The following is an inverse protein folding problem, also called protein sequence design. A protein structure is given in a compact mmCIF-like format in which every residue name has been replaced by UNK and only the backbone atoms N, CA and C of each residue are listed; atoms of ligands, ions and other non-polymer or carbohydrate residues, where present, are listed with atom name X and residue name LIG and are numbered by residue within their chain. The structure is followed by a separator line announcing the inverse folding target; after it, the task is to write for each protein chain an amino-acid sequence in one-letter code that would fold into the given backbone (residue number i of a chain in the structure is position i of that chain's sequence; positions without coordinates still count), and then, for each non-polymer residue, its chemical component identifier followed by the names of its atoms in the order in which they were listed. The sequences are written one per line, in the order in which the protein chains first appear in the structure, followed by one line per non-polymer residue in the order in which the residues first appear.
data_IF_855817646506
#
_entry.id   IF_855817646506
#
_cell.length_a   1.000
_cell.length_b   1.000
_cell.length_c   1.000
_cell.angle_alpha   90.00
_cell.angle_beta   90.00
_cell.angle_gamma   90.00
#
_symmetry.space_group_name_H-M   'P 1'
#
loop_
_entity.id
_entity.type
_entity.pdbx_description
1 polymer ?
#
# COMPACT_ATOMS: atom_id res chain seq x y z
N UNK A 1 -17.25 3.54 1.42
CA UNK A 1 -17.90 1.72 2.06
C UNK A 1 -17.80 1.28 3.25
N UNK A 2 -18.87 0.95 4.08
CA UNK A 2 -18.57 0.02 5.53
C UNK A 2 -18.64 -1.56 5.03
N UNK A 3 -17.55 -1.80 5.69
CA UNK A 3 -16.91 -3.59 5.72
C UNK A 3 -17.25 -3.91 7.13
N UNK A 4 -17.84 -4.83 8.12
CA UNK A 4 -17.44 -5.28 9.34
C UNK A 4 -17.14 -6.39 9.17
N UNK A 5 -16.44 -6.97 9.80
CA UNK A 5 -15.72 -8.38 9.77
C UNK A 5 -15.90 -8.99 11.19
N UNK A 6 -16.61 -9.74 11.41
CA UNK A 6 -16.74 -10.58 12.52
C UNK A 6 -15.63 -11.47 12.90
N UNK A 7 -14.91 -11.16 13.97
CA UNK A 7 -13.58 -12.06 14.35
C UNK A 7 -13.89 -12.10 16.27
N UNK A 8 -13.69 -14.17 16.34
CA UNK A 8 -13.72 -14.68 17.81
C UNK A 8 -13.02 -14.10 18.81
N UNK A 9 -13.94 -13.21 19.55
CA UNK A 9 -13.50 -12.43 20.62
C UNK A 9 -11.72 -12.98 21.05
N UNK A 10 -11.60 -14.32 21.43
CA UNK A 10 -10.27 -15.29 21.58
C UNK A 10 -9.48 -14.62 20.21
N UNK A 11 -9.57 -14.53 19.79
CA UNK A 11 -8.28 -14.49 18.39
C UNK A 11 -8.49 -12.51 18.27
N UNK A 12 -9.56 -11.37 18.86
CA UNK A 12 -9.64 -10.58 18.46
C UNK A 12 -8.54 -10.25 20.14
N UNK A 13 -8.70 -10.58 21.00
CA UNK A 13 -7.55 -10.72 22.43
C UNK A 13 -6.20 -10.59 21.80
N UNK A 14 -5.94 -11.82 20.85
CA UNK A 14 -4.66 -11.95 20.72
C UNK A 14 -4.04 -11.25 19.88
N UNK A 15 -4.87 -10.68 19.26
CA UNK A 15 -4.54 -10.02 17.64
C UNK A 15 -4.42 -8.21 18.02
N UNK A 16 -5.07 -8.16 19.39
CA UNK A 16 -5.05 -6.82 19.92
C UNK A 16 -4.12 -6.41 20.41
N UNK A 17 -3.47 -5.98 20.34
CA UNK A 17 -1.86 -4.96 20.59
C UNK A 17 -1.95 -4.06 21.62
N UNK A 18 -0.97 -3.77 22.73
CA UNK A 18 -1.59 -2.76 23.40
C UNK A 18 -1.78 -1.27 22.45
N UNK A 19 -1.81 -1.16 21.38
CA UNK A 19 -2.10 -0.02 20.63
C UNK A 19 -3.15 -0.05 20.46
N UNK A 20 -3.77 -0.48 19.97
CA UNK A 20 -5.24 -0.37 20.03
C UNK A 20 -6.23 -0.04 18.90
N UNK A 21 -5.20 -0.76 17.72
CA UNK A 21 -5.66 -0.24 16.53
C UNK A 21 -5.87 -1.32 15.26
N UNK A 22 -6.36 -2.37 16.17
CA UNK A 22 -6.83 -3.63 15.06
C UNK A 22 -7.48 -3.33 13.69
N UNK A 23 -8.49 -2.13 13.46
CA UNK A 23 -9.02 -1.69 12.59
C UNK A 23 -7.80 -1.85 11.04
N UNK A 24 -7.09 -0.58 11.66
CA UNK A 24 -5.99 0.07 10.85
C UNK A 24 -4.94 -0.83 10.50
N UNK A 25 -4.59 -2.16 11.49
CA UNK A 25 -3.77 -2.58 10.93
C UNK A 25 -4.34 -3.86 9.63
N UNK A 26 -5.41 -4.58 9.83
CA UNK A 26 -6.40 -4.75 9.06
C UNK A 26 -6.37 -4.42 7.81
N UNK A 27 -6.91 -2.77 7.45
CA UNK A 27 -6.67 -2.14 6.53
C UNK A 27 -5.49 -2.25 5.73
N UNK A 28 -4.33 -1.64 6.63
CA UNK A 28 -2.94 -1.58 5.67
C UNK A 28 -2.81 -3.14 5.86
N UNK A 29 -2.96 -4.16 5.58
CA UNK A 29 -2.67 -5.61 5.24
C UNK A 29 -3.59 -5.68 3.99
N UNK A 30 -4.80 -5.29 3.64
CA UNK A 30 -5.47 -5.46 2.74
C UNK A 30 -5.22 -4.30 1.62
N UNK A 31 -4.52 -3.13 2.19
CA UNK A 31 -4.01 -2.36 1.27
C UNK A 31 -2.79 -2.82 0.54
N UNK A 32 -1.79 -3.38 1.27
CA UNK A 32 -0.52 -4.05 0.79
C UNK A 32 -0.85 -5.30 0.31
N UNK A 33 -2.12 -6.10 0.49
CA UNK A 33 -2.15 -7.11 -0.67
C UNK A 33 -2.93 -6.62 -1.98
N UNK A 34 -3.75 -5.55 -1.91
CA UNK A 34 -4.40 -5.09 -3.18
C UNK A 34 -3.04 -4.69 -3.92
N UNK A 35 -2.42 -3.89 -3.44
CA UNK A 35 -1.09 -3.54 -4.42
C UNK A 35 -0.54 -4.11 -4.80
N UNK A 36 0.31 -5.74 -4.16
CA UNK A 36 0.91 -6.63 -4.07
C UNK A 36 -0.11 -7.15 -5.76
N UNK A 37 -0.72 -7.66 -5.56
CA UNK A 37 -1.93 -8.12 -6.58
C UNK A 37 -2.05 -7.29 -8.14
N UNK A 38 -1.46 -5.88 -7.46
CA UNK A 38 -1.94 -5.03 -8.83
C UNK A 38 -2.92 -4.25 -8.94
N UNK A 39 -3.84 -4.95 -8.04
CA UNK A 39 -5.38 -3.84 -8.66
C UNK A 39 -5.39 -2.35 -8.08
N UNK A 40 -4.45 -2.16 -7.06
CA UNK A 40 -4.31 -0.73 -6.90
C UNK A 40 -2.79 -0.55 -7.00
N UNK A 41 -2.15 0.98 -7.19
CA UNK A 41 -1.24 1.72 -7.71
C UNK A 41 -0.78 2.22 -6.28
N UNK A 42 0.29 3.24 -6.05
CA UNK A 42 1.08 3.55 -5.37
C UNK A 42 -0.04 5.03 -4.48
N UNK A 43 -0.18 5.78 -5.46
CA UNK A 43 -1.35 6.81 -5.72
C UNK A 43 -2.52 6.03 -4.67
N UNK A 44 -3.12 5.26 -5.14
CA UNK A 44 -3.91 4.85 -4.46
C UNK A 44 -3.71 4.28 -3.19
N UNK A 45 -3.11 3.00 -2.92
CA UNK A 45 -2.74 3.27 -1.59
C UNK A 45 -2.54 4.09 -0.63
N UNK A 46 -1.75 5.77 -0.84
CA UNK A 46 -1.19 6.71 -0.58
C UNK A 46 -3.09 7.37 -0.13
N UNK A 47 -3.70 7.25 -0.76
CA UNK A 47 -5.22 7.86 -0.60
C UNK A 47 -5.97 6.62 0.41
N UNK A 48 -5.69 5.76 0.33
CA UNK A 48 -6.93 4.60 1.27
C UNK A 48 -6.35 4.90 2.95
N UNK A 49 -4.90 4.84 2.86
CA UNK A 49 -3.86 4.85 4.16
C UNK A 49 -3.91 6.43 4.91
N UNK A 50 -4.45 7.50 3.72
CA UNK A 50 -4.65 9.06 4.11
C UNK A 50 -2.52 9.58 4.36
N UNK A 51 -2.05 8.53 3.59
CA UNK A 51 -0.33 9.30 3.81
C UNK A 51 -0.21 10.15 2.96
N UNK A 52 0.68 11.40 3.16
CA UNK A 52 0.85 12.88 2.95
C UNK A 52 1.53 12.75 1.52
N UNK A 53 2.92 11.77 1.88
CA UNK A 53 3.85 11.50 0.65
C UNK A 53 3.92 10.29 0.33
N UNK A 54 4.24 10.44 -1.82
CA UNK A 54 5.22 8.87 -1.98
C UNK A 54 6.04 8.52 -1.25
N UNK A 55 6.57 9.22 -0.73
CA UNK A 55 7.78 8.44 0.53
C UNK A 55 7.13 7.89 1.46
N UNK A 56 6.28 8.27 1.72
CA UNK A 56 5.50 7.53 3.36
C UNK A 56 4.75 6.64 2.33
N UNK A 57 4.35 6.26 1.75
CA UNK A 57 3.40 4.81 0.88
C UNK A 57 4.82 4.45 0.34
N UNK A 58 5.85 4.59 -0.10
CA UNK A 58 7.00 3.91 0.09
C UNK A 58 7.58 3.32 1.06
N UNK A 59 7.91 3.85 2.21
CA UNK A 59 8.34 3.55 3.62
C UNK A 59 7.15 2.81 4.35
N UNK A 60 6.00 2.60 4.07
CA UNK A 60 4.44 1.68 4.33
C UNK A 60 5.20 0.49 3.29
N UNK A 61 4.92 0.51 2.18
CA UNK A 61 4.97 -0.20 1.30
C UNK A 61 6.42 -1.90 1.65
N UNK A 62 7.21 -1.37 1.95
CA UNK A 62 8.49 -1.40 2.44
C UNK A 62 8.31 -2.12 3.73
N UNK A 63 7.75 -1.99 5.06
CA UNK A 63 7.35 -2.40 6.01
C UNK A 63 6.64 -3.89 5.58
N UNK A 64 5.74 -3.06 4.80
CA UNK A 64 5.11 -4.11 4.17
C UNK A 64 5.74 -5.82 3.32
N UNK A 65 6.69 -5.48 3.21
CA UNK A 65 7.30 -6.51 2.82
C UNK A 65 6.94 -6.65 1.04
N UNK A 66 6.23 -5.38 0.47
CA UNK A 66 5.76 -5.68 -0.67
C UNK A 66 6.60 -4.41 -1.06
N UNK A 67 7.70 -4.97 -2.35
CA UNK A 67 8.41 -4.13 -2.67
C UNK A 67 7.54 -3.25 -3.88
N UNK A 68 8.26 -2.48 -4.59
CA UNK A 68 7.77 -1.59 -5.76
C UNK A 68 7.15 -2.66 -6.60
N UNK A 69 6.12 -2.76 -7.20
CA UNK A 69 5.79 -3.16 -8.12
C UNK A 69 6.02 -2.37 -9.38
N UNK A 70 7.17 -2.07 -9.49
CA UNK A 70 8.09 -1.05 -10.59
C UNK A 70 8.73 -2.35 -11.44
N UNK A 71 7.32 -2.59 -12.22
CA UNK A 71 8.04 -3.88 -13.48
C UNK A 71 9.19 -3.05 -14.37
N UNK A 72 9.75 -3.86 -14.90
CA UNK A 72 10.81 -3.13 -16.13
C UNK A 72 9.59 -2.57 -16.83
N UNK A 73 8.74 -2.31 -16.99
CA UNK A 73 7.75 -1.63 -18.15
C UNK A 73 7.44 -0.16 -18.16
N UNK A 74 7.66 0.04 -16.49
CA UNK A 74 7.55 1.42 -15.61
C UNK A 74 8.67 2.16 -15.89
N UNK A 75 9.78 0.95 -15.21
CA UNK A 75 11.44 1.89 -15.91
C UNK A 75 11.41 2.12 -17.22
N UNK A 76 10.53 1.31 -18.67
CA UNK A 76 10.99 1.57 -19.69
C UNK A 76 9.99 2.87 -20.05
N UNK A 77 9.14 3.34 -19.93
CA UNK A 77 8.24 4.47 -19.69
C UNK A 77 8.28 5.64 -19.17
N UNK A 78 9.08 5.48 -17.96
CA UNK A 78 9.98 6.59 -17.67
C UNK A 78 11.03 7.01 -18.24
N UNK A 79 11.86 6.24 -18.87
CA UNK A 79 12.95 6.19 -19.59
C UNK A 79 12.52 6.86 -20.73
N UNK A 80 11.51 6.24 -21.41
CA UNK A 80 10.66 7.11 -22.78
C UNK A 80 10.12 8.57 -22.49
N UNK A 81 9.53 8.49 -21.32
CA UNK A 81 9.44 9.89 -20.58
C UNK A 81 10.47 11.30 -20.72
N UNK A 82 11.61 10.55 -20.14
CA UNK A 82 12.85 11.07 -20.17
C UNK A 82 13.39 11.51 -21.05
N UNK A 83 13.66 10.41 -22.28
CA UNK A 83 14.01 10.88 -23.68
C UNK A 83 12.88 11.97 -24.19
N UNK A 84 11.65 11.61 -24.16
CA UNK A 84 11.15 12.93 -24.77
C UNK A 84 10.78 14.63 -24.52
N UNK A 85 11.32 14.37 -22.94
CA UNK A 85 11.82 15.71 -21.84
C UNK A 85 13.13 15.82 -22.28
N UNK A 86 14.17 15.04 -23.08
CA UNK A 86 15.84 15.55 -23.25
C UNK A 86 15.54 15.98 -24.43
N UNK A 87 14.89 15.95 -25.60
CA UNK A 87 14.66 16.03 -27.07
C UNK A 87 14.31 17.36 -27.21
N UNK A 88 15.24 18.00 -27.81
CA UNK A 88 15.27 19.57 -27.84
C UNK A 88 13.72 20.15 -28.86
#
# INVERSE_FOLDING_TARGET
MQIAIEIPDEIAKRLDQPEGNLSHRLLELLVADAYRCGKIGAAEVGQVLHLPTRLAVHGFLQRMGVYLNYDEAELERDLQTLQEFRAP
#
